data_IF_636392926413
#
_entry.id   IF_636392926413
#
_cell.length_a   1.000
_cell.length_b   1.000
_cell.length_c   1.000
_cell.angle_alpha   90.00
_cell.angle_beta   90.00
_cell.angle_gamma   90.00
#
_symmetry.space_group_name_H-M   'P 1'
#
loop_
_entity.id
_entity.type
_entity.pdbx_description
1 polymer ?
#
# COMPACT_ATOMS: atom_id res chain seq x y z
N UNK A 1 -22.06 -21.56 -3.55
CA UNK A 1 -21.26 -21.89 -2.47
C UNK A 1 -21.05 -20.95 -1.63
N UNK A 2 -21.95 -20.35 -0.53
CA UNK A 2 -20.90 -18.61 -0.59
C UNK A 2 -19.91 -18.76 0.64
N UNK A 3 -18.75 -18.67 0.46
CA UNK A 3 -17.70 -18.47 1.64
C UNK A 3 -17.96 -17.54 2.77
N UNK A 4 -17.87 -18.44 3.64
CA UNK A 4 -17.99 -17.43 4.91
C UNK A 4 -16.48 -16.81 5.27
N UNK A 5 -16.66 -15.29 5.43
CA UNK A 5 -15.08 -15.36 5.39
C UNK A 5 -14.79 -15.73 6.50
N UNK A 6 -13.13 -16.00 6.75
CA UNK A 6 -12.51 -16.36 8.09
C UNK A 6 -12.82 -15.65 9.44
N UNK A 7 -13.20 -15.80 10.43
CA UNK A 7 -13.48 -14.73 11.27
C UNK A 7 -12.71 -14.79 11.99
N UNK A 8 -11.35 -15.39 11.91
CA UNK A 8 -10.35 -16.01 12.78
C UNK A 8 -9.02 -14.88 12.48
N UNK A 9 -8.25 -14.52 13.64
CA UNK A 9 -6.66 -14.06 13.38
C UNK A 9 -5.79 -15.23 12.97
N UNK A 10 -4.71 -14.87 12.83
CA UNK A 10 -3.84 -15.95 11.94
C UNK A 10 -3.06 -16.68 13.21
N UNK A 11 -2.88 -16.28 14.27
CA UNK A 11 -2.52 -17.03 15.33
C UNK A 11 -3.41 -17.87 15.77
N UNK A 12 -4.81 -17.96 15.42
CA UNK A 12 -5.95 -18.48 15.86
C UNK A 12 -5.81 -19.66 15.24
N UNK A 13 -5.58 -19.72 13.66
CA UNK A 13 -5.43 -20.65 13.11
C UNK A 13 -4.19 -21.62 12.84
N UNK A 14 -3.31 -21.43 14.34
CA UNK A 14 -1.84 -22.19 14.18
C UNK A 14 -2.36 -23.80 14.57
N UNK A 15 -2.08 -24.86 14.77
CA UNK A 15 -1.75 -26.26 15.47
C UNK A 15 -1.76 -25.89 17.10
N UNK A 16 -2.34 -27.32 17.51
CA UNK A 16 -1.53 -27.27 19.22
C UNK A 16 0.00 -27.21 19.39
N UNK A 17 0.72 -28.02 18.15
CA UNK A 17 2.15 -28.34 18.01
C UNK A 17 2.87 -26.80 18.05
N UNK A 18 2.36 -25.84 17.55
CA UNK A 18 2.90 -24.40 17.27
C UNK A 18 2.49 -23.23 18.35
N UNK A 19 1.74 -23.92 18.77
CA UNK A 19 1.00 -22.64 20.07
C UNK A 19 1.97 -23.64 21.12
N UNK A 20 2.73 -24.45 21.48
CA UNK A 20 3.26 -25.27 22.85
C UNK A 20 4.81 -24.74 22.34
N UNK A 21 5.53 -24.70 21.45
CA UNK A 21 6.49 -24.47 20.83
C UNK A 21 6.85 -23.07 21.38
N UNK A 22 5.60 -21.66 20.38
CA UNK A 22 5.28 -20.63 21.72
C UNK A 22 5.55 -20.39 22.88
N UNK A 23 4.67 -21.26 23.93
CA UNK A 23 4.88 -20.92 25.27
C UNK A 23 6.29 -21.40 25.11
N UNK A 24 7.01 -22.37 24.96
CA UNK A 24 8.42 -22.61 25.45
C UNK A 24 9.35 -21.29 25.66
N UNK A 25 9.23 -20.96 24.10
CA UNK A 25 10.43 -20.07 23.91
C UNK A 25 10.16 -18.58 24.77
N UNK A 26 9.04 -18.19 24.54
CA UNK A 26 8.70 -17.10 25.29
C UNK A 26 8.56 -16.90 27.03
N UNK A 27 8.50 -17.86 27.25
CA UNK A 27 8.02 -18.31 28.88
C UNK A 27 9.61 -18.75 29.30
N UNK A 28 10.31 -19.65 28.73
CA UNK A 28 11.27 -20.90 29.03
C UNK A 28 12.41 -20.52 28.30
N UNK A 29 12.51 -19.40 27.50
CA UNK A 29 13.83 -19.17 26.36
C UNK A 29 14.48 -18.07 27.24
N UNK A 30 16.01 -18.34 27.01
CA UNK A 30 16.52 -16.91 27.42
C UNK A 30 16.46 -16.13 26.26
N UNK A 31 16.47 -14.32 26.63
CA UNK A 31 16.14 -13.04 25.72
C UNK A 31 17.14 -13.34 24.51
N UNK A 32 17.47 -14.06 23.48
CA UNK A 32 18.02 -13.64 22.66
C UNK A 32 19.00 -12.16 22.83
N UNK A 33 20.01 -11.84 22.95
CA UNK A 33 20.17 -10.46 22.93
C UNK A 33 20.77 -10.36 21.25
N UNK A 34 20.39 -9.15 20.38
CA UNK A 34 20.23 -8.59 19.31
C UNK A 34 21.68 -8.01 18.83
N UNK A 35 22.67 -8.31 18.37
CA UNK A 35 23.95 -8.11 18.10
C UNK A 35 23.87 -6.19 18.18
N UNK A 36 23.03 -5.18 18.02
CA UNK A 36 22.55 -4.37 17.96
C UNK A 36 21.06 -4.02 18.12
N UNK A 37 21.10 -2.69 19.11
CA UNK A 37 19.51 -2.74 19.49
C UNK A 37 18.93 -2.02 18.71
N UNK A 38 17.62 -2.79 18.38
CA UNK A 38 16.54 -2.46 17.26
C UNK A 38 16.22 -0.84 17.70
N UNK A 39 15.27 -0.41 16.45
CA UNK A 39 15.26 1.28 16.47
C UNK A 39 13.91 1.28 17.97
N UNK A 40 13.57 2.84 18.57
CA UNK A 40 12.99 2.81 19.57
C UNK A 40 11.46 2.88 18.94
N UNK A 41 10.79 1.76 19.26
CA UNK A 41 9.54 2.08 18.66
C UNK A 41 8.82 3.39 19.07
N UNK A 42 7.94 3.92 17.92
CA UNK A 42 7.52 5.42 18.66
C UNK A 42 6.17 4.90 19.10
N UNK A 43 5.34 4.15 19.36
CA UNK A 43 3.89 3.78 19.34
C UNK A 43 2.93 4.33 18.94
N UNK A 44 3.32 5.85 17.88
CA UNK A 44 2.66 5.94 17.08
C UNK A 44 1.79 5.36 15.75
N UNK A 45 0.99 5.33 15.24
CA UNK A 45 -0.07 5.11 14.34
C UNK A 45 -0.95 6.11 13.64
N UNK A 46 -1.38 6.04 12.74
CA UNK A 46 -1.76 6.89 11.64
C UNK A 46 -2.61 6.55 10.86
N UNK A 47 -3.92 7.36 10.76
CA UNK A 47 -4.97 7.38 9.67
C UNK A 47 -5.17 8.67 8.85
N UNK A 48 -4.28 8.87 8.12
CA UNK A 48 -4.21 10.18 7.96
C UNK A 48 -4.36 10.28 5.90
N UNK A 49 -3.71 9.02 5.45
CA UNK A 49 -3.74 8.47 3.94
C UNK A 49 -4.91 7.69 3.99
N UNK A 50 -5.69 7.22 4.57
CA UNK A 50 -7.65 6.24 4.87
C UNK A 50 -8.07 7.65 5.27
N UNK A 51 -7.67 9.05 5.44
CA UNK A 51 -8.89 9.83 6.11
C UNK A 51 -8.91 10.81 4.16
N UNK A 52 -7.43 11.11 4.06
CA UNK A 52 -7.39 11.78 2.53
C UNK A 52 -8.04 11.16 1.80
N UNK A 53 -7.90 9.61 0.86
CA UNK A 53 -8.34 9.02 0.64
C UNK A 53 -10.11 8.89 0.74
N UNK A 54 -10.61 9.18 1.71
CA UNK A 54 -12.36 8.91 1.79
C UNK A 54 -12.11 10.59 1.23
N UNK A 55 -11.86 11.66 1.53
CA UNK A 55 -12.00 13.10 1.46
C UNK A 55 -12.14 12.99 -0.74
N UNK A 56 -11.20 12.23 -0.84
CA UNK A 56 -11.22 12.32 -2.71
C UNK A 56 -12.58 11.36 -2.84
N UNK A 57 -12.68 10.24 -2.06
CA UNK A 57 -13.90 9.64 -2.58
C UNK A 57 -15.17 10.61 -2.57
N UNK A 58 -15.06 11.21 -1.72
CA UNK A 58 -16.64 12.32 -1.22
C UNK A 58 -16.38 13.34 -2.46
N UNK A 59 -14.82 13.62 -3.40
CA UNK A 59 -14.91 14.94 -4.31
C UNK A 59 -15.58 14.58 -5.55
N UNK A 60 -16.52 14.99 -5.98
CA UNK A 60 -16.89 14.58 -7.29
C UNK A 60 -15.95 14.95 -8.52
N UNK A 61 -16.13 14.12 -9.18
CA UNK A 61 -15.06 14.13 -10.94
C UNK A 61 -16.02 15.60 -11.19
N UNK A 62 -15.13 16.39 -11.34
CA UNK A 62 -15.58 17.94 -12.24
C UNK A 62 -16.01 17.32 -13.58
N UNK A 63 -17.68 17.46 -14.02
CA UNK A 63 -18.45 17.36 -15.02
C UNK A 63 -17.51 18.39 -15.87
N UNK A 64 -17.48 17.87 -17.54
CA UNK A 64 -16.77 18.53 -18.69
C UNK A 64 -17.74 19.98 -18.74
N UNK A 65 -18.60 20.43 -18.33
CA UNK A 65 -19.44 21.36 -18.38
C UNK A 65 -19.66 22.48 -17.27
N UNK A 66 -18.30 22.49 -16.56
CA UNK A 66 -17.95 23.14 -15.35
C UNK A 66 -16.73 23.46 -15.78
N UNK A 67 -15.83 22.81 -16.62
CA UNK A 67 -14.68 23.40 -16.74
C UNK A 67 -14.40 24.34 -17.71
N UNK A 68 -13.75 25.24 -17.56
CA UNK A 68 -13.49 26.53 -18.12
C UNK A 68 -11.85 26.48 -19.30
N UNK A 69 -12.70 27.30 -19.75
CA UNK A 69 -11.79 27.77 -21.58
C UNK A 69 -10.68 26.42 -21.77
N UNK A 70 -9.33 27.08 -21.71
CA UNK A 70 -8.48 25.73 -22.27
C UNK A 70 -8.80 24.42 -21.42
N UNK A 71 -9.00 24.35 -20.53
CA UNK A 71 -9.26 22.99 -19.31
C UNK A 71 -9.87 22.16 -19.97
N UNK A 72 -11.51 22.80 -20.79
CA UNK A 72 -12.42 21.81 -21.18
C UNK A 72 -11.83 21.63 -22.69
N UNK A 73 -11.02 22.31 -23.07
CA UNK A 73 -9.92 22.12 -24.42
C UNK A 73 -9.40 21.09 -24.31
N UNK A 74 -8.56 20.81 -23.17
CA UNK A 74 -7.59 19.20 -22.33
C UNK A 74 -8.27 18.60 -22.37
N UNK A 75 -9.16 18.29 -21.75
CA UNK A 75 -10.14 17.54 -21.46
C UNK A 75 -10.85 16.88 -22.76
N UNK A 76 -11.43 17.52 -23.36
CA UNK A 76 -11.85 17.09 -24.74
C UNK A 76 -11.07 16.09 -25.66
N UNK A 77 -9.55 16.76 -25.47
CA UNK A 77 -8.35 16.32 -26.22
C UNK A 77 -8.21 15.26 -25.65
N UNK A 78 -7.81 15.04 -24.07
CA UNK A 78 -7.38 13.78 -23.45
C UNK A 78 -8.30 12.63 -23.68
N UNK A 79 -9.94 13.29 -23.77
CA UNK A 79 -11.01 11.76 -24.23
C UNK A 79 -10.71 11.38 -25.71
N UNK A 80 -10.43 12.26 -26.45
CA UNK A 80 -10.03 11.69 -27.31
C UNK A 80 -9.59 11.12 -27.99
N UNK A 81 -8.37 11.35 -27.44
CA UNK A 81 -6.98 10.40 -27.43
C UNK A 81 -7.31 9.29 -26.58
N UNK A 82 -7.97 9.07 -26.02
CA UNK A 82 -7.76 8.02 -25.57
C UNK A 82 -9.22 6.66 -25.87
N UNK A 83 -9.85 7.26 -26.52
CA UNK A 83 -11.16 6.85 -27.37
C UNK A 83 -10.24 6.28 -28.87
N UNK A 84 -9.57 6.65 -29.35
CA UNK A 84 -8.95 6.57 -30.70
C UNK A 84 -7.69 5.58 -30.67
N UNK A 85 -6.98 5.61 -29.65
CA UNK A 85 -5.64 4.91 -29.42
C UNK A 85 -5.18 4.68 -27.72
N UNK A 86 -5.91 3.77 -27.05
CA UNK A 86 -5.93 3.45 -25.85
C UNK A 86 -4.62 2.95 -25.85
N UNK A 87 -4.03 3.37 -24.90
CA UNK A 87 -3.04 2.38 -24.02
C UNK A 87 -3.50 2.09 -22.76
N UNK A 88 -3.42 0.68 -22.49
CA UNK A 88 -3.95 0.26 -21.76
C UNK A 88 -2.37 -0.24 -20.85
N UNK A 89 -2.52 0.32 -19.41
CA UNK A 89 -1.58 0.32 -18.43
C UNK A 89 -2.29 0.55 -16.90
N UNK A 90 -1.97 -0.35 -15.90
CA UNK A 90 -2.29 -0.15 -14.86
C UNK A 90 -4.12 -1.11 -14.40
N UNK A 91 -4.50 -1.78 -15.69
CA UNK A 91 -5.48 -1.87 -15.59
C UNK A 91 -6.75 -0.94 -16.08
N UNK A 92 -6.09 0.37 -16.79
CA UNK A 92 -6.74 1.38 -17.04
C UNK A 92 -6.73 2.17 -19.29
N UNK A 93 -6.99 2.68 -18.88
CA UNK A 93 -6.89 2.86 -20.15
C UNK A 93 -6.69 4.50 -20.80
N UNK A 94 -5.75 4.99 -20.97
CA UNK A 94 -4.86 6.15 -21.14
C UNK A 94 -4.62 6.83 -22.45
N UNK A 95 -4.58 8.05 -22.54
CA UNK A 95 -4.00 8.54 -23.98
C UNK A 95 -2.88 9.05 -23.86
N UNK A 96 -2.28 8.02 -25.08
CA UNK A 96 -0.98 8.44 -25.32
C UNK A 96 -0.18 9.58 -25.52
N UNK A 97 -0.72 10.81 -25.49
CA UNK A 97 -0.59 12.10 -26.54
C UNK A 97 0.47 12.89 -25.67
N UNK A 98 1.59 13.59 -26.29
CA UNK A 98 2.80 14.82 -25.06
C UNK A 98 2.13 15.74 -24.77
N UNK A 99 3.05 16.00 -24.24
CA UNK A 99 2.43 17.99 -24.01
C UNK A 99 2.45 18.68 -25.01
N UNK A 100 3.35 18.36 -26.28
CA UNK A 100 3.89 19.41 -27.11
C UNK A 100 2.10 19.02 -28.12
N UNK A 101 2.02 18.24 -28.54
CA UNK A 101 0.89 17.80 -29.06
C UNK A 101 -0.44 18.20 -28.66
N UNK A 102 -0.69 18.00 -27.52
CA UNK A 102 -1.59 18.53 -26.32
C UNK A 102 -2.02 19.88 -26.57
N UNK A 103 -1.02 20.72 -26.39
CA UNK A 103 -0.75 22.11 -26.58
C UNK A 103 -0.53 22.82 -27.58
N UNK A 104 -0.20 22.22 -28.84
CA UNK A 104 -0.39 22.67 -30.33
C UNK A 104 -2.25 22.55 -30.62
N UNK A 105 -2.64 21.05 -30.16
CA UNK A 105 -4.25 20.83 -30.26
C UNK A 105 -5.00 22.00 -29.79
N UNK A 106 -4.46 22.50 -28.51
CA UNK A 106 -5.47 23.64 -27.51
C UNK A 106 -4.82 24.65 -28.26
N UNK A 107 -3.82 24.86 -28.97
CA UNK A 107 -3.02 26.68 -28.90
C UNK A 107 -2.23 27.26 -27.92
N UNK A 108 -2.30 26.28 -27.11
CA UNK A 108 -1.53 27.20 -25.55
C UNK A 108 -0.12 26.32 -25.34
N UNK A 109 0.48 27.08 -24.23
CA UNK A 109 2.04 26.93 -24.06
C UNK A 109 1.80 25.60 -22.64
N UNK A 110 3.29 24.34 -23.31
CA UNK A 110 2.97 22.84 -22.87
C UNK A 110 3.36 23.47 -21.33
N UNK A 111 3.70 24.62 -20.59
CA UNK A 111 3.92 25.09 -19.55
C UNK A 111 2.73 25.31 -19.06
N UNK A 112 1.11 25.78 -19.87
CA UNK A 112 0.36 25.63 -19.26
C UNK A 112 -0.40 24.38 -19.05
N UNK A 113 -0.57 23.55 -20.21
CA UNK A 113 -0.89 22.48 -20.16
C UNK A 113 -0.10 21.85 -18.80
N UNK A 114 0.61 21.18 -18.99
CA UNK A 114 1.26 20.78 -17.59
C UNK A 114 0.75 21.52 -15.84
N UNK A 115 0.39 22.80 -16.13
CA UNK A 115 -0.02 23.09 -15.00
C UNK A 115 -1.18 23.13 -14.92
N UNK A 116 -2.38 22.89 -15.81
CA UNK A 116 -3.85 22.42 -15.66
C UNK A 116 -3.75 20.46 -15.53
N UNK A 117 -2.87 20.07 -16.25
CA UNK A 117 -3.43 18.68 -16.06
C UNK A 117 -2.58 17.50 -14.86
N UNK A 118 -1.85 18.71 -14.01
CA UNK A 118 -1.35 18.69 -12.74
C UNK A 118 -2.70 18.61 -11.77
N UNK A 119 -3.63 18.90 -12.10
CA UNK A 119 -4.92 18.82 -10.82
C UNK A 119 -5.87 18.15 -11.93
N UNK A 120 -6.93 17.86 -10.72
CA UNK A 120 -8.25 17.10 -10.90
C UNK A 120 -8.70 17.72 -12.31
N UNK A 121 -9.24 16.96 -13.13
CA UNK A 121 -9.73 15.45 -13.25
C UNK A 121 -8.44 14.35 -13.69
N UNK A 122 -7.54 15.57 -14.35
CA UNK A 122 -6.12 14.93 -15.14
C UNK A 122 -5.35 14.02 -14.06
N UNK A 123 -5.23 12.73 -14.36
CA UNK A 123 -4.53 11.60 -13.96
C UNK A 123 -3.22 11.86 -15.11
N UNK A 124 -1.74 11.36 -14.17
CA UNK A 124 -0.75 11.51 -15.10
C UNK A 124 0.47 10.69 -14.70
N UNK A 125 0.76 10.01 -15.75
CA UNK A 125 2.23 8.51 -15.13
C UNK A 125 2.83 8.67 -16.48
N UNK A 126 3.92 8.21 -16.01
CA UNK A 126 4.80 8.00 -17.03
C UNK A 126 5.32 6.50 -16.55
N UNK A 127 5.80 6.19 -18.30
CA UNK A 127 5.61 4.83 -18.30
C UNK A 127 6.77 4.49 -19.15
N UNK A 128 7.47 3.26 -19.64
CA UNK A 128 8.12 2.63 -20.56
C UNK A 128 7.40 1.72 -21.18
N UNK A 129 7.00 2.51 -22.39
CA UNK A 129 6.05 1.77 -23.20
C UNK A 129 6.85 1.58 -24.83
N UNK A 130 7.48 0.36 -25.08
CA UNK A 130 8.17 -0.09 -26.84
C UNK A 130 9.63 0.97 -26.75
N UNK A 131 10.35 0.66 -25.45
CA UNK A 131 11.33 1.60 -24.68
C UNK A 131 11.48 2.53 -24.93
N UNK A 132 10.76 3.30 -25.45
CA UNK A 132 10.62 4.82 -25.03
C UNK A 132 9.52 5.29 -23.39
N UNK A 133 10.09 5.92 -22.85
CA UNK A 133 9.69 6.74 -21.85
C UNK A 133 8.40 7.22 -22.49
N UNK A 134 6.86 7.43 -21.85
CA UNK A 134 5.61 7.88 -22.35
C UNK A 134 4.94 8.25 -21.06
N UNK A 135 4.80 9.96 -21.18
CA UNK A 135 3.61 10.42 -20.37
C UNK A 135 2.32 10.00 -20.66
N UNK A 136 1.32 9.56 -19.88
CA UNK A 136 0.03 9.00 -20.25
C UNK A 136 -0.67 10.26 -19.31
N UNK A 137 -1.63 9.94 -20.04
CA UNK A 137 -2.94 10.87 -19.42
C UNK A 137 -4.15 10.42 -19.47
N UNK A 138 -4.92 10.27 -18.20
CA UNK A 138 -6.75 9.65 -18.21
C UNK A 138 -7.22 10.63 -17.32
N UNK A 139 -8.33 10.74 -17.80
CA UNK A 139 -9.33 11.57 -16.63
C UNK A 139 -9.89 10.34 -15.85
N UNK A 140 -10.24 10.65 -14.43
CA UNK A 140 -11.05 10.11 -13.87
C UNK A 140 -11.43 11.06 -12.36
N UNK A 141 -12.12 10.28 -11.43
CA UNK A 141 -12.33 10.99 -9.79
C UNK A 141 -10.98 11.08 -9.15
N UNK A 142 -11.13 11.95 -8.51
CA UNK A 142 -9.24 12.23 -7.86
C UNK A 142 -9.42 11.18 -6.92
N UNK A 143 -10.66 10.08 -6.23
CA UNK A 143 -10.37 9.36 -5.55
C UNK A 143 -9.53 7.83 -6.39
N UNK A 144 -9.95 7.68 -8.06
CA UNK A 144 -9.46 6.75 -9.15
C UNK A 144 -8.18 6.36 -9.43
N UNK A 145 -7.25 6.17 -7.62
CA UNK A 145 -6.11 6.02 -7.43
C UNK A 145 -5.69 4.62 -7.89
N UNK A 146 -4.67 4.21 -8.31
CA UNK A 146 -4.45 3.05 -9.09
C UNK A 146 -3.60 2.23 -7.75
N UNK A 147 -3.24 1.01 -7.90
CA UNK A 147 -2.41 0.33 -7.07
C UNK A 147 -0.89 1.17 -6.76
N UNK A 148 -0.71 1.19 -7.83
CA UNK A 148 0.90 2.05 -8.38
C UNK A 148 0.93 3.40 -7.87
N UNK A 149 -0.18 4.20 -7.53
CA UNK A 149 -0.02 5.51 -7.02
C UNK A 149 -0.14 5.25 -5.07
N UNK A 150 -0.62 4.47 -4.76
CA UNK A 150 -0.85 4.17 -3.74
C UNK A 150 1.07 3.68 -2.95
N UNK A 151 1.33 2.70 -3.87
CA UNK A 151 2.92 2.47 -4.04
C UNK A 151 3.74 3.87 -4.20
N UNK A 152 3.37 4.75 -4.98
CA UNK A 152 4.16 6.01 -4.92
C UNK A 152 4.45 6.58 -3.60
N UNK A 153 3.49 6.82 -3.02
CA UNK A 153 2.82 7.34 -1.84
C UNK A 153 3.70 6.61 -0.68
N UNK A 154 3.44 5.27 -0.55
CA UNK A 154 4.46 4.85 0.39
C UNK A 154 5.65 4.44 0.02
N UNK A 155 6.60 4.42 -1.24
CA UNK A 155 7.89 5.03 -1.33
C UNK A 155 8.34 6.30 -0.88
N UNK A 156 7.46 7.61 -0.90
CA UNK A 156 7.78 9.10 -0.34
C UNK A 156 7.31 8.55 1.35
N UNK A 157 6.52 7.93 1.73
CA UNK A 157 6.82 7.57 3.41
C UNK A 157 7.82 6.78 3.67
N UNK A 158 8.21 5.83 2.87
CA UNK A 158 9.51 4.94 3.17
C UNK A 158 10.85 5.95 3.39
N UNK A 159 11.15 6.26 2.32
CA UNK A 159 12.05 7.53 2.28
C UNK A 159 11.91 8.71 3.42
N UNK A 160 10.71 8.94 3.92
CA UNK A 160 10.75 10.00 4.46
C UNK A 160 11.05 9.40 6.37
N UNK A 161 10.93 8.33 6.21
CA UNK A 161 11.07 7.71 7.56
C UNK A 161 12.33 6.95 8.31
N UNK A 162 12.69 6.39 7.00
CA UNK A 162 13.97 5.68 6.66
C UNK A 162 15.13 6.41 6.46
N UNK A 163 14.94 7.29 5.37
CA UNK A 163 16.65 8.34 4.72
C UNK A 163 16.78 7.13 4.04
N UNK A 164 16.01 6.23 3.34
CA UNK A 164 16.97 5.78 2.81
C UNK A 164 16.07 5.04 0.93
N UNK A 165 16.50 5.43 0.39
CA UNK A 165 15.80 5.21 -1.53
C UNK A 165 16.11 3.26 -1.42
N UNK A 166 14.72 3.33 -1.77
CA UNK A 166 14.38 1.91 -2.35
C UNK A 166 14.92 1.25 -3.14
N UNK A 167 15.11 -0.06 -3.66
CA UNK A 167 15.40 -0.72 -4.81
C UNK A 167 14.62 -0.75 -5.76
N UNK A 168 15.13 -0.69 -6.68
CA UNK A 168 14.07 -1.05 -8.03
C UNK A 168 13.32 -1.96 -7.95
N UNK A 169 13.78 -3.11 -7.60
CA UNK A 169 12.99 -4.35 -7.51
C UNK A 169 11.78 -4.36 -6.23
N UNK A 170 12.34 -3.53 -5.04
CA UNK A 170 11.31 -3.21 -3.90
C UNK A 170 9.58 -2.16 -4.23
N UNK A 171 9.78 -1.64 -5.80
CA UNK A 171 8.41 -1.26 -6.15
C UNK A 171 7.33 -1.96 -6.23
N UNK A 172 8.10 -3.11 -6.84
CA UNK A 172 6.86 -4.29 -7.61
C UNK A 172 6.11 -4.61 -5.65
N UNK A 173 7.14 -5.28 -4.70
CA UNK A 173 6.48 -5.55 -3.85
C UNK A 173 5.92 -4.53 -3.40
N UNK A 174 6.05 -3.39 -3.28
CA UNK A 174 5.22 -2.31 -2.38
C UNK A 174 3.58 -2.03 -3.21
N UNK A 175 3.66 -2.63 -4.75
CA UNK A 175 2.48 -2.63 -5.46
C UNK A 175 1.72 -3.94 -5.00
N UNK A 176 2.58 -4.95 -4.45
CA UNK A 176 1.68 -6.43 -3.88
C UNK A 176 1.15 -5.93 -2.93
N UNK A 177 1.75 -5.09 -1.71
CA UNK A 177 1.34 -4.72 -0.38
C UNK A 177 0.27 -4.42 -0.70
N UNK A 178 0.12 -3.36 -1.59
CA UNK A 178 -1.40 -2.16 -1.82
C UNK A 178 -2.42 -3.01 -2.21
N UNK A 179 -2.12 -4.52 -3.34
CA UNK A 179 -3.46 -5.46 -3.70
C UNK A 179 -3.93 -6.19 -2.44
N UNK A 180 -2.82 -6.71 -1.58
CA UNK A 180 -3.59 -7.57 -0.50
C UNK A 180 -4.06 -6.60 0.62
N UNK A 181 -4.34 -5.32 0.58
CA UNK A 181 -4.77 -4.44 1.71
C UNK A 181 -6.14 -3.87 1.46
N UNK A 182 -7.16 -3.76 2.34
CA UNK A 182 -8.47 -2.87 2.05
C UNK A 182 -8.13 -1.34 1.00
N UNK A 183 -8.41 -0.81 0.22
CA UNK A 183 -8.20 0.07 -0.80
C UNK A 183 -8.24 1.66 0.18
N UNK A 184 -7.09 2.24 0.16
CA UNK A 184 -6.60 3.38 0.73
C UNK A 184 -5.77 2.94 2.26
N UNK A 185 -5.88 1.95 2.83
CA UNK A 185 -5.36 1.64 3.85
C UNK A 185 -4.06 1.33 3.78
N UNK A 186 -3.53 0.77 3.00
CA UNK A 186 -1.66 0.33 2.32
C UNK A 186 -0.81 1.29 2.86
N UNK A 187 -0.70 2.21 2.82
CA UNK A 187 0.40 3.41 3.30
C UNK A 187 -0.02 3.98 4.82
N UNK A 188 -0.85 4.00 5.45
CA UNK A 188 -0.99 4.03 6.96
C UNK A 188 -0.90 2.83 7.72
N UNK A 189 -0.83 1.39 7.37
CA UNK A 189 -0.10 0.06 7.64
C UNK A 189 1.34 0.40 7.72
N UNK A 190 1.69 0.49 6.04
CA UNK A 190 3.51 0.83 6.10
C UNK A 190 4.00 1.62 7.43
N UNK A 191 3.74 3.05 7.03
CA UNK A 191 4.27 3.71 8.31
C UNK A 191 3.91 3.51 9.41
N UNK A 192 2.70 2.85 9.79
CA UNK A 192 2.77 2.22 11.23
C UNK A 192 3.78 1.13 11.24
N UNK A 193 4.37 0.27 10.77
CA UNK A 193 5.32 -0.90 10.54
C UNK A 193 6.56 -0.24 10.58
N UNK A 194 6.46 0.79 10.07
CA UNK A 194 7.90 1.67 9.77
C UNK A 194 8.53 1.89 11.21
N UNK A 195 7.29 3.05 12.14
CA UNK A 195 7.52 3.74 13.08
C UNK A 195 7.46 2.73 14.52
N UNK A 196 7.26 1.34 14.04
CA UNK A 196 7.06 0.55 15.23
C UNK A 196 7.82 -0.75 14.87
N UNK A 197 8.83 -0.47 14.34
CA UNK A 197 9.90 -1.32 13.68
C UNK A 197 10.32 -2.69 14.48
N UNK A 198 10.65 -2.72 15.85
CA UNK A 198 10.91 -3.14 17.12
C UNK A 198 9.47 -4.62 17.08
N UNK A 199 8.45 -3.57 17.93
CA UNK A 199 7.22 -4.42 17.80
C UNK A 199 6.67 -5.50 16.69
N UNK A 200 6.74 -5.00 14.77
CA UNK A 200 6.27 -5.36 14.25
C UNK A 200 7.33 -6.39 14.11
N UNK A 201 8.83 -6.34 14.38
CA UNK A 201 9.53 -7.53 14.00
C UNK A 201 9.36 -8.46 14.97
N UNK A 202 8.40 -8.46 16.20
CA UNK A 202 8.61 -9.49 17.40
C UNK A 202 7.50 -10.18 16.45
N UNK A 203 6.34 -9.81 15.70
CA UNK A 203 5.36 -10.47 15.16
C UNK A 203 5.69 -11.06 13.98
N UNK A 204 6.94 -10.50 13.46
CA UNK A 204 7.40 -11.18 12.54
C UNK A 204 8.15 -12.78 13.04
N UNK A 205 8.84 -12.27 14.27
CA UNK A 205 9.76 -13.84 14.81
C UNK A 205 9.03 -14.60 15.34
N UNK A 206 7.36 -14.49 15.66
CA UNK A 206 6.67 -15.27 15.75
C UNK A 206 6.17 -16.24 14.65
N UNK A 207 5.93 -15.45 13.57
CA UNK A 207 5.29 -16.13 11.96
C UNK A 207 6.77 -16.93 11.96
N UNK A 208 7.51 -16.68 12.12
CA UNK A 208 9.13 -17.43 11.60
C UNK A 208 8.65 -19.06 12.54
N UNK A 209 8.70 -18.39 13.47
CA UNK A 209 8.70 -19.85 14.65
C UNK A 209 7.29 -20.94 13.96
N UNK A 210 6.63 -20.34 14.21
CA UNK A 210 5.32 -21.37 13.17
C UNK A 210 5.94 -21.57 12.23
N UNK A 211 6.14 -21.07 11.37
CA UNK A 211 7.00 -21.53 10.25
C UNK A 211 7.91 -22.82 9.97
N UNK A 212 8.52 -22.91 11.02
CA UNK A 212 9.78 -24.07 11.12
C UNK A 212 8.87 -25.25 11.26
N UNK A 213 7.81 -25.20 12.00
CA UNK A 213 7.00 -26.41 12.46
C UNK A 213 5.95 -26.58 11.07
N UNK A 214 5.15 -26.08 10.59
CA UNK A 214 4.20 -26.12 9.59
C UNK A 214 4.74 -25.87 7.94
N UNK A 215 5.75 -25.32 7.51
CA UNK A 215 6.08 -24.35 6.39
C UNK A 215 5.26 -22.80 6.68
N UNK A 216 5.08 -22.57 5.93
CA UNK A 216 4.05 -21.23 5.11
C UNK A 216 3.68 -21.51 3.95
N UNK A 217 2.65 -20.55 3.52
CA UNK A 217 1.92 -20.71 2.73
C UNK A 217 2.88 -20.20 1.20
N UNK A 218 4.16 -19.79 0.85
CA UNK A 218 4.89 -19.11 0.10
C UNK A 218 6.15 -20.56 0.08
N UNK A 219 6.74 -21.33 1.51
CA UNK A 219 7.47 -22.08 1.34
C UNK A 219 7.59 -23.19 2.28
N UNK A 220 7.32 -24.42 1.62
CA UNK A 220 6.79 -25.71 2.34
C UNK A 220 8.04 -26.08 3.10
N UNK A 221 9.11 -25.67 3.32
CA UNK A 221 10.58 -26.24 3.41
C UNK A 221 10.66 -25.51 4.82
N UNK A 222 10.30 -26.18 6.11
CA UNK A 222 10.79 -25.51 7.99
C UNK A 222 12.11 -24.96 8.03
N UNK A 223 13.30 -25.46 7.04
CA UNK A 223 14.63 -25.32 7.11
C UNK A 223 15.03 -24.31 6.53
N UNK A 224 14.28 -23.46 5.73
CA UNK A 224 14.52 -22.38 5.24
C UNK A 224 14.11 -20.75 5.90
N UNK A 225 13.40 -21.17 7.19
CA UNK A 225 12.74 -20.49 8.85
C UNK A 225 13.83 -20.08 9.38
N UNK A 226 14.77 -18.95 9.03
CA UNK A 226 15.63 -18.83 9.83
C UNK A 226 15.21 -17.11 10.37
N UNK A 227 15.42 -17.05 12.17
CA UNK A 227 15.52 -15.86 12.51
C UNK A 227 16.50 -15.22 12.39
N UNK A 228 15.98 -13.74 11.32
CA UNK A 228 16.92 -12.69 10.89
C UNK A 228 16.65 -11.42 11.86
N UNK A 229 17.72 -10.64 12.14
CA UNK A 229 17.68 -10.00 13.15
C UNK A 229 17.98 -8.24 12.17
N UNK A 230 16.83 -7.64 11.77
CA UNK A 230 17.41 -6.43 11.37
C UNK A 230 17.69 -4.98 11.29
N UNK A 231 18.31 -4.49 11.39
CA UNK A 231 18.83 -3.11 12.19
C UNK A 231 17.92 -2.04 11.56
N UNK A 232 17.32 -1.76 10.26
CA UNK A 232 16.44 -1.18 10.16
C UNK A 232 15.31 -1.99 9.35
N UNK A 233 13.72 -1.27 9.18
CA UNK A 233 12.76 -1.83 8.20
C UNK A 233 13.86 -2.53 6.84
N UNK A 234 12.74 -3.67 6.26
CA UNK A 234 13.06 -3.67 4.85
C UNK A 234 11.76 -3.98 4.33
N UNK A 235 11.62 -3.68 3.32
CA UNK A 235 10.33 -3.13 2.53
C UNK A 235 10.02 -5.15 2.12
N UNK A 236 11.26 -6.21 1.97
CA UNK A 236 11.10 -7.40 1.82
C UNK A 236 10.56 -8.44 2.53
N UNK A 237 11.12 -7.42 3.49
CA UNK A 237 10.32 -8.25 4.95
C UNK A 237 9.44 -8.41 5.40
N UNK A 238 8.53 -7.29 5.61
CA UNK A 238 7.66 -6.22 5.10
C UNK A 238 6.35 -6.61 4.62
N UNK A 239 6.76 -7.31 3.19
CA UNK A 239 6.06 -7.98 1.85
C UNK A 239 5.94 -9.30 2.32
N UNK A 240 6.82 -9.95 2.37
CA UNK A 240 6.43 -11.49 2.84
C UNK A 240 5.95 -11.39 4.52
N UNK A 241 5.77 -10.60 4.86
CA UNK A 241 5.02 -11.16 6.82
C UNK A 241 3.86 -9.75 6.50
N UNK A 242 3.76 -9.07 5.40
CA UNK A 242 2.19 -8.21 5.18
C UNK A 242 0.75 -8.98 5.63
N UNK A 243 0.35 -10.17 6.13
CA UNK A 243 -0.41 -10.26 7.20
C UNK A 243 -0.29 -9.82 8.42
N UNK A 244 1.02 -10.20 9.10
CA UNK A 244 1.08 -9.70 10.31
C UNK A 244 1.23 -8.19 10.59
N UNK A 245 1.36 -7.56 9.13
CA UNK A 245 1.67 -6.13 9.11
C UNK A 245 -0.02 -5.44 9.39
N UNK A 246 -0.63 -6.24 8.71
CA UNK A 246 -2.08 -5.89 9.09
C UNK A 246 -2.63 -5.72 10.19
N UNK A 247 -2.67 -7.13 10.51
CA UNK A 247 -3.07 -7.21 12.21
C UNK A 247 -2.23 -6.50 13.03
N UNK A 248 -1.29 -5.98 12.93
CA UNK A 248 0.26 -5.19 14.02
C UNK A 248 -1.30 -3.97 13.66
N UNK A 249 -0.99 -3.15 12.95
CA UNK A 249 -2.16 -2.11 12.38
C UNK A 249 -3.27 -2.07 13.06
N UNK A 250 -4.03 -3.64 12.61
CA UNK A 250 -5.42 -3.76 13.17
C UNK A 250 -5.45 -3.57 14.85
N UNK A 251 -4.29 -3.99 15.56
CA UNK A 251 -4.52 -3.98 16.87
C UNK A 251 -4.31 -2.53 17.89
N UNK A 252 -3.57 -1.60 17.07
CA UNK A 252 -3.65 -0.33 17.28
C UNK A 252 -4.86 0.48 17.17
N UNK A 253 -5.16 0.07 15.81
CA UNK A 253 -6.74 0.88 16.07
C UNK A 253 -7.94 0.24 17.30
N UNK A 254 -7.33 -0.98 17.49
CA UNK A 254 -8.27 -1.66 18.57
C UNK A 254 -8.00 -0.96 19.94
N UNK A 255 -6.64 -0.64 20.03
CA UNK A 255 -7.22 -0.45 21.23
C UNK A 255 -7.29 1.45 21.58
N UNK A 256 -7.31 1.63 20.39
CA UNK A 256 -7.76 2.80 20.73
C UNK A 256 -9.00 3.39 20.01
N UNK A 257 -9.91 1.96 20.00
CA UNK A 257 -11.55 2.62 19.15
C UNK A 257 -12.55 3.14 20.00
N UNK A 258 -11.73 3.04 21.83
CA UNK A 258 -13.24 4.19 22.82
C UNK A 258 -12.45 5.56 23.28
N UNK A 259 -11.13 5.34 22.18
CA UNK A 259 -10.57 6.93 22.50
C UNK A 259 -10.51 8.25 21.37
N UNK A 260 -10.80 7.22 20.11
CA UNK A 260 -10.35 7.72 18.97
C UNK A 260 -11.26 8.29 17.94
N UNK A 261 -11.45 9.01 16.63
CA UNK A 261 -12.18 9.43 16.29
C UNK A 261 -13.08 8.45 15.68
N UNK A 262 -14.63 8.74 15.07
CA UNK A 262 -15.09 7.63 14.35
C UNK A 262 -14.57 6.93 13.36
N UNK A 263 -13.63 7.69 12.78
CA UNK A 263 -12.87 6.63 11.26
C UNK A 263 -12.17 6.07 11.67
N UNK A 264 -11.97 5.59 13.47
CA UNK A 264 -11.33 4.49 14.01
C UNK A 264 -12.03 2.63 13.80
N UNK A 265 -13.36 2.77 14.30
CA UNK A 265 -14.92 2.12 13.98
C UNK A 265 -15.03 1.71 13.06
N UNK A 266 -14.60 2.85 11.35
CA UNK A 266 -14.97 2.39 10.21
C UNK A 266 -13.50 1.78 9.83
N UNK A 267 -12.83 1.79 10.09
CA UNK A 267 -10.99 1.26 10.01
C UNK A 267 -11.20 -0.22 10.39
N UNK A 268 -11.86 -0.46 11.58
CA UNK A 268 -11.89 -1.84 12.47
C UNK A 268 -13.17 -2.47 11.71
N UNK A 269 -13.95 -2.10 11.40
CA UNK A 269 -15.07 -2.44 10.59
C UNK A 269 -14.59 -3.18 9.22
N UNK A 270 -13.38 -2.44 8.49
CA UNK A 270 -13.11 -2.97 6.89
C UNK A 270 -12.19 -3.74 7.54
N UNK A 271 -11.64 -4.10 8.27
CA UNK A 271 -10.00 -4.49 8.57
C UNK A 271 -10.88 -6.46 9.22
N UNK A 272 -11.66 -6.05 9.65
CA UNK A 272 -12.92 -7.24 10.30
C UNK A 272 -13.27 -8.24 8.92
N UNK A 273 -13.67 -7.08 8.08
CA UNK A 273 -14.18 -7.61 6.99
C UNK A 273 -13.35 -8.20 5.61
N UNK A 274 -12.40 -7.73 5.99
CA UNK A 274 -11.03 -7.82 4.71
C UNK A 274 -10.33 -9.34 5.21
N UNK A 275 -10.50 -10.00 4.43
CA UNK A 275 -9.67 -11.49 4.41
C UNK A 275 -8.59 -11.11 4.38
N UNK A 276 -8.07 -11.44 5.41
CA UNK A 276 -6.26 -11.75 5.73
C UNK A 276 -5.93 -12.73 5.24
N UNK A 277 -5.16 -13.18 4.05
CA UNK A 277 -4.45 -14.28 3.84
C UNK A 277 -3.45 -14.51 4.48
N UNK A 278 -3.66 -15.87 5.48
CA UNK A 278 -2.70 -16.12 6.16
C UNK A 278 -1.76 -16.28 5.71
N UNK A 279 -0.74 -16.17 6.31
CA UNK A 279 0.58 -16.16 6.15
C UNK A 279 1.24 -18.14 5.87
N UNK A 280 -0.10 -18.84 6.95
CA UNK A 280 0.00 -20.34 6.93
C UNK A 280 -1.74 -20.69 6.26
#
# INVERSE_FOLDING_TARGET
MADVPPTEGWLQKLTAVAKQQFKKQIFEGEPAKPLVPPPVDSGKFTTYGFEQYQKLCKTPQPEPDILNGTTKKIYAQVKHWTELSPIHAEGRDWAGITHEDLAQAVGVSSKQVQRIVSKPPFHTITKVIEKRTRKLFRIGAPSDMTHEDFARIMVADWRKATGRKEKRDDFGLLVGMVKDAPIGLAPDILRTVVENWSGFSAGVGLAVEVAKVEGDAFDGNAEHFEKKFFHYPAISVTRRFWPVAIEFYHMFIQENLGKGPILYDQIDKILNNHEIQSPF
#
